data_IF_292959762723
#
_entry.id   IF_292959762723
#
_cell.length_a   1.000
_cell.length_b   1.000
_cell.length_c   1.000
_cell.angle_alpha   90.00
_cell.angle_beta   90.00
_cell.angle_gamma   90.00
#
_symmetry.space_group_name_H-M   'P 1'
#
loop_
_entity.id
_entity.type
_entity.pdbx_description
1 polymer ?
#
# COMPACT_ATOMS: atom_id res chain seq x y z
N UNK A 1 -80.53 6.67 -41.01
CA UNK A 1 -80.02 7.16 -41.97
C UNK A 1 -79.25 6.14 -42.85
N UNK A 2 -79.66 6.23 -44.46
CA UNK A 2 -79.74 4.90 -45.58
C UNK A 2 -77.92 4.21 -45.09
N UNK A 3 -77.76 3.00 -45.39
CA UNK A 3 -76.12 2.98 -45.54
C UNK A 3 -75.40 3.74 -46.13
N UNK A 4 -74.07 4.04 -46.22
CA UNK A 4 -73.23 5.07 -46.89
C UNK A 4 -72.41 4.25 -47.26
N UNK A 5 -71.91 3.45 -48.66
CA UNK A 5 -70.94 2.95 -49.30
C UNK A 5 -69.81 3.61 -49.96
N UNK A 6 -68.64 4.17 -50.02
CA UNK A 6 -67.92 5.13 -50.85
C UNK A 6 -66.84 4.37 -51.73
N UNK A 7 -66.76 4.05 -52.90
CA UNK A 7 -65.76 3.57 -53.45
C UNK A 7 -64.92 4.76 -54.00
N UNK A 8 -63.57 4.54 -54.73
CA UNK A 8 -62.81 5.66 -55.64
C UNK A 8 -61.44 5.02 -56.07
N UNK A 9 -61.66 5.27 -57.10
CA UNK A 9 -60.37 4.27 -58.29
C UNK A 9 -59.44 5.66 -58.44
N UNK A 10 -59.56 6.93 -58.13
CA UNK A 10 -58.69 8.42 -58.29
C UNK A 10 -58.11 8.77 -57.09
N UNK A 11 -56.76 8.49 -57.26
CA UNK A 11 -55.84 8.78 -56.01
C UNK A 11 -56.10 10.10 -55.10
N UNK A 12 -56.35 11.02 -55.97
CA UNK A 12 -56.54 12.07 -55.16
C UNK A 12 -57.65 12.80 -54.71
N UNK A 13 -59.10 11.12 -54.97
CA UNK A 13 -60.03 12.02 -54.67
C UNK A 13 -60.25 10.89 -54.08
N UNK A 14 -60.99 11.25 -52.25
CA UNK A 14 -61.47 10.61 -51.17
C UNK A 14 -62.89 9.94 -51.65
N UNK A 15 -62.94 8.66 -51.51
CA UNK A 15 -64.59 7.92 -51.66
C UNK A 15 -65.88 8.44 -50.72
N UNK A 16 -65.32 8.70 -49.43
CA UNK A 16 -65.66 9.89 -48.63
C UNK A 16 -65.48 10.84 -48.19
N UNK A 17 -65.64 12.11 -48.24
CA UNK A 17 -65.40 13.26 -47.14
C UNK A 17 -66.09 13.76 -46.40
N UNK A 18 -65.46 13.71 -45.18
CA UNK A 18 -67.00 14.38 -43.53
C UNK A 18 -65.82 15.94 -43.66
N UNK A 19 -66.20 16.94 -43.59
CA UNK A 19 -65.44 18.07 -43.52
C UNK A 19 -66.60 18.84 -42.58
N UNK A 20 -66.60 19.89 -41.51
CA UNK A 20 -67.31 20.35 -40.55
C UNK A 20 -66.34 21.69 -40.47
N UNK A 21 -66.83 22.88 -40.87
CA UNK A 21 -65.89 24.02 -41.20
C UNK A 21 -66.88 24.85 -39.77
N UNK A 22 -67.70 24.38 -39.20
CA UNK A 22 -68.42 25.58 -38.04
C UNK A 22 -67.67 24.64 -36.40
N UNK A 23 -66.91 23.70 -36.01
CA UNK A 23 -66.42 23.29 -35.25
C UNK A 23 -66.95 21.90 -34.64
N UNK A 24 -67.72 21.37 -35.80
CA UNK A 24 -68.14 20.63 -35.11
C UNK A 24 -67.30 19.21 -35.69
N UNK A 25 -67.90 17.94 -35.52
CA UNK A 25 -67.20 16.34 -35.64
C UNK A 25 -67.02 16.36 -37.39
N UNK A 26 -66.38 16.52 -38.09
CA UNK A 26 -66.82 16.47 -39.84
C UNK A 26 -66.97 14.79 -39.91
N UNK A 27 -66.62 13.99 -39.02
CA UNK A 27 -67.14 12.13 -39.02
C UNK A 27 -67.29 11.54 -37.58
N UNK A 28 -68.27 11.20 -37.12
CA UNK A 28 -68.22 10.73 -35.85
C UNK A 28 -68.81 9.20 -35.71
N UNK A 29 -68.20 8.33 -35.66
CA UNK A 29 -68.15 6.96 -35.50
C UNK A 29 -68.69 6.29 -33.75
N UNK A 30 -69.54 5.76 -33.56
CA UNK A 30 -70.34 5.37 -32.12
C UNK A 30 -70.38 4.14 -31.95
N UNK A 31 -70.14 3.08 -31.00
CA UNK A 31 -70.59 1.40 -30.74
C UNK A 31 -70.11 1.47 -29.27
N UNK A 32 -71.84 1.00 -29.26
CA UNK A 32 -71.73 0.73 -27.61
C UNK A 32 -71.31 -0.99 -27.12
N UNK A 33 -70.88 -1.89 -28.75
CA UNK A 33 -70.60 -3.24 -28.04
C UNK A 33 -69.36 -3.67 -28.66
N UNK A 34 -69.41 -2.62 -29.69
CA UNK A 34 -67.98 -3.34 -31.09
C UNK A 34 -67.10 -2.38 -30.99
N UNK A 35 -66.17 -1.96 -32.34
CA UNK A 35 -65.82 -0.98 -33.01
C UNK A 35 -66.61 0.26 -33.71
N UNK A 36 -66.23 1.45 -33.34
CA UNK A 36 -66.94 2.65 -33.62
C UNK A 36 -66.38 2.65 -35.10
N UNK A 37 -64.97 2.83 -35.24
CA UNK A 37 -63.91 2.77 -36.22
C UNK A 37 -63.39 2.13 -36.34
N UNK A 38 -62.70 1.42 -37.78
CA UNK A 38 -61.48 0.65 -38.14
C UNK A 38 -61.37 1.47 -39.30
N UNK A 39 -59.69 1.62 -39.11
CA UNK A 39 -59.03 1.64 -40.22
C UNK A 39 -57.73 0.94 -41.03
N UNK A 40 -57.77 0.19 -42.29
CA UNK A 40 -56.99 -0.89 -42.47
C UNK A 40 -56.17 -0.04 -43.54
N UNK A 41 -54.95 -0.50 -43.94
CA UNK A 41 -54.22 -0.16 -45.09
C UNK A 41 -52.91 -1.43 -44.93
N UNK A 42 -52.90 -1.94 -46.42
CA UNK A 42 -51.77 -3.25 -46.44
C UNK A 42 -50.61 -2.65 -46.39
N UNK A 43 -50.05 -1.56 -47.34
CA UNK A 43 -48.76 -0.73 -47.56
C UNK A 43 -48.62 0.73 -47.24
N UNK A 44 -49.83 1.13 -46.60
CA UNK A 44 -49.52 2.39 -45.91
C UNK A 44 -50.27 2.80 -44.24
N UNK A 45 -51.21 4.13 -44.07
CA UNK A 45 -51.02 4.70 -43.31
C UNK A 45 -52.76 3.92 -42.76
N UNK A 46 -53.30 3.22 -42.14
CA UNK A 46 -54.72 2.64 -41.70
C UNK A 46 -55.42 4.24 -41.49
N UNK A 47 -54.85 4.79 -40.27
CA UNK A 47 -55.48 5.95 -39.76
C UNK A 47 -54.32 7.15 -39.13
N UNK A 48 -54.87 8.55 -39.51
CA UNK A 48 -53.67 9.17 -39.26
C UNK A 48 -54.80 10.30 -38.69
N UNK A 49 -54.12 11.03 -37.66
CA UNK A 49 -54.85 12.28 -37.31
C UNK A 49 -53.47 13.03 -36.50
N UNK A 50 -53.46 13.93 -36.57
CA UNK A 50 -53.13 15.11 -36.71
C UNK A 50 -53.43 16.63 -36.65
N UNK A 51 -53.41 17.22 -35.33
CA UNK A 51 -53.40 18.53 -34.70
C UNK A 51 -52.29 19.70 -34.33
N UNK A 52 -52.72 20.69 -34.17
CA UNK A 52 -51.51 21.91 -34.46
C UNK A 52 -51.26 22.30 -33.10
N UNK A 53 -52.51 22.21 -32.33
CA UNK A 53 -52.61 22.64 -30.77
C UNK A 53 -53.08 21.98 -29.99
N UNK A 54 -53.33 20.12 -30.22
CA UNK A 54 -54.09 19.65 -29.09
C UNK A 54 -53.76 18.12 -29.58
N UNK A 55 -53.97 17.35 -28.71
CA UNK A 55 -53.99 15.57 -29.60
C UNK A 55 -54.37 15.41 -31.18
N UNK A 56 -53.55 14.79 -32.03
CA UNK A 56 -53.90 14.27 -33.20
C UNK A 56 -54.79 13.27 -32.91
N UNK A 57 -54.22 12.36 -31.87
CA UNK A 57 -54.97 11.05 -31.64
C UNK A 57 -55.01 10.82 -30.27
N UNK A 58 -55.93 10.22 -29.48
CA UNK A 58 -56.27 9.84 -28.09
C UNK A 58 -57.10 8.78 -28.26
N UNK A 59 -56.13 7.75 -27.04
CA UNK A 59 -56.84 6.48 -26.63
C UNK A 59 -56.98 6.32 -25.40
N UNK A 60 -58.27 6.20 -24.69
CA UNK A 60 -58.08 6.10 -23.25
C UNK A 60 -59.53 4.55 -23.26
N UNK A 61 -59.25 3.94 -22.23
CA UNK A 61 -59.87 2.82 -21.34
C UNK A 61 -59.95 2.69 -19.89
N UNK A 62 -61.11 2.40 -19.10
CA UNK A 62 -60.90 2.37 -18.01
C UNK A 62 -60.81 0.93 -17.01
N UNK A 63 -60.49 0.22 -17.89
CA UNK A 63 -60.01 -1.34 -17.32
C UNK A 63 -58.82 -1.71 -18.27
N UNK A 64 -58.72 -1.57 -19.49
CA UNK A 64 -57.69 -2.09 -20.46
C UNK A 64 -56.83 -1.27 -21.33
N UNK A 65 -56.34 -1.27 -21.85
CA UNK A 65 -55.40 -0.22 -23.28
C UNK A 65 -56.39 0.32 -23.85
N UNK A 66 -55.98 1.84 -23.05
CA UNK A 66 -56.02 2.89 -24.12
C UNK A 66 -55.71 3.02 -25.38
N UNK A 67 -54.22 2.44 -25.58
CA UNK A 67 -54.04 2.59 -27.23
C UNK A 67 -52.67 1.56 -26.94
N UNK A 68 -52.74 0.52 -27.62
CA UNK A 68 -51.80 -0.87 -28.24
C UNK A 68 -51.30 -0.89 -29.78
N UNK A 69 -49.89 -0.24 -29.64
CA UNK A 69 -49.10 -0.42 -30.98
C UNK A 69 -47.84 -1.48 -30.78
N UNK A 70 -48.13 -2.45 -32.11
CA UNK A 70 -47.29 -3.48 -32.01
C UNK A 70 -46.82 -3.12 -33.64
N UNK A 71 -45.28 -3.97 -33.86
CA UNK A 71 -44.37 -3.95 -35.20
C UNK A 71 -43.44 -5.03 -34.96
N UNK A 72 -43.49 -5.71 -35.75
CA UNK A 72 -42.52 -6.75 -36.21
C UNK A 72 -40.92 -6.30 -36.35
N UNK A 73 -40.80 -4.71 -37.16
CA UNK A 73 -39.19 -4.56 -37.15
C UNK A 73 -38.78 -3.60 -36.90
N UNK A 74 -40.24 -2.39 -36.77
CA UNK A 74 -39.97 -1.20 -36.06
C UNK A 74 -40.72 -1.09 -34.35
N UNK A 75 -40.07 0.21 -34.65
CA UNK A 75 -41.35 0.78 -33.10
C UNK A 75 -42.82 0.41 -33.37
N UNK A 76 -43.34 -0.47 -32.25
CA UNK A 76 -44.74 -0.29 -32.10
C UNK A 76 -45.54 1.44 -31.75
N UNK A 77 -44.86 2.00 -30.95
CA UNK A 77 -45.28 3.01 -30.57
C UNK A 77 -43.89 4.22 -30.34
N UNK A 78 -43.99 5.15 -30.95
CA UNK A 78 -43.07 5.92 -31.14
C UNK A 78 -43.01 7.22 -30.36
N UNK A 79 -42.45 8.22 -29.88
CA UNK A 79 -43.40 9.63 -29.17
C UNK A 79 -41.61 10.47 -29.22
N UNK A 80 -41.66 11.08 -30.15
CA UNK A 80 -40.62 12.06 -30.34
C UNK A 80 -41.33 13.70 -29.57
N UNK A 81 -40.12 14.25 -29.15
CA UNK A 81 -40.87 15.70 -29.27
C UNK A 81 -39.20 16.46 -29.47
N UNK A 82 -39.85 17.99 -30.02
CA UNK A 82 -38.81 18.88 -29.48
C UNK A 82 -37.98 19.63 -28.50
N UNK A 83 -38.88 19.88 -27.34
CA UNK A 83 -39.51 20.54 -26.66
C UNK A 83 -39.90 19.48 -25.83
N UNK A 84 -39.92 19.12 -24.21
CA UNK A 84 -40.57 18.29 -23.47
C UNK A 84 -40.45 17.11 -23.19
N UNK A 85 -41.01 16.01 -23.06
CA UNK A 85 -41.61 14.92 -22.81
C UNK A 85 -41.98 13.67 -23.86
N UNK A 86 -41.55 13.13 -24.57
CA UNK A 86 -42.09 12.30 -26.02
C UNK A 86 -42.88 10.82 -25.58
N UNK A 87 -42.26 10.84 -24.69
CA UNK A 87 -43.52 9.90 -23.42
C UNK A 87 -43.18 10.02 -22.12
N UNK A 88 -44.50 10.32 -21.49
CA UNK A 88 -44.60 10.18 -20.61
C UNK A 88 -45.64 8.77 -19.94
N UNK A 89 -45.04 7.89 -19.00
CA UNK A 89 -45.78 7.02 -18.05
C UNK A 89 -45.77 7.23 -16.64
N UNK A 90 -47.51 6.94 -16.27
CA UNK A 90 -47.16 7.36 -14.63
C UNK A 90 -48.05 6.44 -14.28
N UNK A 91 -48.36 5.79 -12.92
CA UNK A 91 -49.11 4.87 -12.31
C UNK A 91 -49.04 4.94 -10.96
N UNK A 92 -49.50 4.67 -9.98
CA UNK A 92 -49.76 5.16 -8.71
C UNK A 92 -49.36 3.38 -8.05
N UNK A 93 -49.52 2.51 -8.83
CA UNK A 93 -49.50 0.96 -7.43
C UNK A 93 -48.65 0.16 -8.70
N UNK A 94 -48.16 0.38 -9.66
CA UNK A 94 -47.14 -0.59 -10.50
C UNK A 94 -46.17 -0.16 -11.55
N UNK A 95 -45.22 -0.65 -11.91
CA UNK A 95 -45.08 -0.40 -13.16
C UNK A 95 -45.39 0.64 -14.05
N UNK A 96 -44.91 1.77 -14.61
CA UNK A 96 -45.36 2.82 -15.24
C UNK A 96 -45.23 2.70 -16.60
N UNK A 97 -43.70 2.48 -17.07
CA UNK A 97 -42.98 2.07 -18.20
C UNK A 97 -41.80 1.02 -17.66
N UNK A 98 -41.99 -0.02 -18.84
CA UNK A 98 -40.74 -0.87 -18.76
C UNK A 98 -40.48 -1.33 -19.80
N UNK A 99 -39.08 -1.54 -20.02
CA UNK A 99 -38.05 -2.05 -21.39
C UNK A 99 -38.03 -3.78 -20.96
N UNK A 100 -37.79 -4.86 -21.82
CA UNK A 100 -37.57 -5.34 -21.78
C UNK A 100 -36.87 -6.56 -23.35
N UNK A 101 -35.74 -6.60 -23.18
CA UNK A 101 -35.31 -7.02 -24.45
C UNK A 101 -34.03 -8.77 -23.96
N UNK A 102 -34.13 -9.17 -25.16
CA UNK A 102 -33.45 -10.43 -25.15
C UNK A 102 -32.18 -10.45 -25.30
N UNK A 103 -31.76 -9.64 -25.95
CA UNK A 103 -29.89 -9.26 -26.78
C UNK A 103 -29.67 -7.99 -26.91
N UNK A 104 -30.67 -7.26 -26.59
CA UNK A 104 -30.11 -5.80 -26.50
C UNK A 104 -30.52 -5.00 -25.26
N UNK A 105 -30.43 -3.75 -25.29
CA UNK A 105 -30.83 -3.07 -24.49
C UNK A 105 -32.54 -2.90 -24.06
N UNK A 106 -32.75 -3.22 -23.12
CA UNK A 106 -34.16 -2.53 -22.74
C UNK A 106 -34.68 -1.80 -22.83
N UNK A 107 -33.96 -0.61 -21.59
CA UNK A 107 -34.07 0.59 -21.91
C UNK A 107 -32.60 1.47 -21.80
N UNK A 108 -32.76 2.44 -22.37
CA UNK A 108 -31.54 3.41 -22.94
C UNK A 108 -31.68 4.90 -22.35
N UNK A 109 -31.26 5.47 -21.19
CA UNK A 109 -31.80 7.01 -21.17
C UNK A 109 -30.08 7.82 -20.70
N UNK A 110 -29.85 8.46 -22.09
CA UNK A 110 -29.12 9.23 -22.51
C UNK A 110 -29.54 10.81 -21.71
N UNK A 111 -28.53 11.38 -21.27
CA UNK A 111 -28.47 13.03 -21.20
C UNK A 111 -27.48 13.92 -21.13
N UNK A 112 -26.74 14.65 -21.91
CA UNK A 112 -25.73 15.63 -21.70
C UNK A 112 -25.79 16.70 -20.79
N UNK A 113 -26.61 16.83 -19.81
CA UNK A 113 -26.62 18.21 -19.18
C UNK A 113 -27.35 17.84 -17.85
N UNK A 114 -27.86 16.58 -17.95
CA UNK A 114 -28.51 16.18 -16.60
C UNK A 114 -28.69 14.39 -16.10
N UNK A 115 -29.12 13.93 -15.37
CA UNK A 115 -29.18 12.48 -15.40
C UNK A 115 -30.13 11.82 -16.68
N UNK A 116 -29.45 10.71 -17.26
CA UNK A 116 -29.54 10.30 -18.45
C UNK A 116 -30.97 9.36 -17.72
N UNK A 117 -30.85 8.74 -16.49
CA UNK A 117 -31.15 7.92 -15.61
C UNK A 117 -31.57 8.10 -13.95
N UNK A 118 -33.14 8.89 -13.72
CA UNK A 118 -33.00 9.30 -12.38
C UNK A 118 -33.84 8.47 -11.40
N UNK A 119 -33.64 7.36 -10.97
CA UNK A 119 -34.27 6.42 -9.99
C UNK A 119 -34.21 6.93 -7.92
N UNK A 120 -35.21 7.34 -7.71
CA UNK A 120 -35.78 7.50 -6.61
C UNK A 120 -36.54 6.53 -5.80
N UNK A 121 -36.29 5.84 -4.13
CA UNK A 121 -37.53 5.61 -3.92
C UNK A 121 -37.51 5.74 -2.30
N UNK A 122 -38.69 5.91 -1.43
CA UNK A 122 -38.41 6.53 -0.28
C UNK A 122 -38.21 5.02 0.54
N UNK A 123 -38.83 4.03 0.13
CA UNK A 123 -38.54 2.94 1.31
C UNK A 123 -37.89 1.16 0.43
N UNK A 124 -37.82 2.01 -0.79
CA UNK A 124 -37.20 0.80 -1.54
C UNK A 124 -35.75 1.06 -2.10
N UNK A 125 -35.05 0.41 -2.98
CA UNK A 125 -34.12 0.71 -3.91
C UNK A 125 -34.30 1.34 -5.20
N UNK A 126 -33.64 2.56 -5.18
CA UNK A 126 -34.23 3.57 -6.54
C UNK A 126 -33.79 2.75 -7.63
N UNK A 127 -32.64 2.45 -7.41
CA UNK A 127 -31.85 1.71 -8.82
C UNK A 127 -31.18 0.24 -8.14
N UNK A 128 -31.48 -0.67 -9.10
CA UNK A 128 -31.20 -1.80 -9.06
C UNK A 128 -30.01 -2.29 -10.43
N UNK A 129 -28.71 -2.38 -10.44
CA UNK A 129 -28.11 -3.19 -11.55
C UNK A 129 -27.82 -4.94 -11.22
N UNK A 130 -28.37 -5.56 -11.69
CA UNK A 130 -27.68 -6.94 -11.71
C UNK A 130 -27.23 -7.77 -13.08
N UNK A 131 -26.10 -8.28 -12.79
CA UNK A 131 -25.54 -9.32 -13.77
C UNK A 131 -25.30 -10.40 -13.59
N UNK A 132 -25.43 -11.20 -14.44
CA UNK A 132 -25.05 -13.03 -14.10
C UNK A 132 -23.07 -13.19 -14.44
N UNK A 133 -22.68 -12.53 -15.55
CA UNK A 133 -21.24 -12.82 -16.15
C UNK A 133 -21.06 -11.28 -16.41
N UNK A 134 -21.20 -10.46 -15.73
CA UNK A 134 -20.67 -8.63 -16.17
C UNK A 134 -20.99 -8.24 -15.01
N UNK A 135 -20.56 -6.90 -15.07
CA UNK A 135 -20.46 -5.92 -13.76
C UNK A 135 -22.34 -4.98 -14.39
N UNK A 136 -22.81 -5.26 -12.95
CA UNK A 136 -24.38 -4.96 -12.84
C UNK A 136 -24.74 -3.65 -12.86
N UNK A 137 -23.56 -2.66 -12.26
CA UNK A 137 -23.10 -1.25 -12.18
C UNK A 137 -21.75 -0.45 -12.59
N UNK A 138 -21.67 0.22 -13.46
CA UNK A 138 -20.52 0.73 -13.90
C UNK A 138 -20.97 2.40 -13.24
N UNK A 139 -19.91 3.00 -12.74
CA UNK A 139 -19.86 4.50 -12.64
C UNK A 139 -18.42 5.01 -12.78
N UNK A 140 -18.46 5.96 -13.90
CA UNK A 140 -16.62 6.66 -14.64
C UNK A 140 -17.45 8.01 -14.27
N UNK A 141 -16.12 8.23 -13.83
CA UNK A 141 -15.99 9.97 -13.77
C UNK A 141 -14.91 11.01 -14.11
N UNK A 142 -14.49 11.69 -14.89
CA UNK A 142 -13.38 12.29 -14.82
C UNK A 142 -13.10 13.02 -13.55
N UNK A 143 -13.73 13.84 -13.19
CA UNK A 143 -13.34 15.04 -12.26
C UNK A 143 -14.15 14.57 -10.72
N UNK A 144 -15.41 14.15 -10.66
CA UNK A 144 -15.97 13.66 -9.67
C UNK A 144 -16.35 11.97 -9.26
N UNK A 145 -16.64 11.55 -8.26
CA UNK A 145 -16.78 10.33 -7.71
C UNK A 145 -17.96 9.56 -8.99
N UNK A 146 -17.41 8.66 -9.32
CA UNK A 146 -17.72 7.65 -10.45
C UNK A 146 -19.22 6.96 -9.96
N UNK A 147 -18.92 6.56 -8.49
CA UNK A 147 -20.08 6.19 -7.36
C UNK A 147 -19.55 7.02 -6.50
N UNK A 148 -21.25 6.99 -5.54
CA UNK A 148 -21.09 7.82 -4.33
C UNK A 148 -21.86 6.64 -3.61
N UNK A 149 -21.93 6.40 -1.89
CA UNK A 149 -22.53 5.93 -1.57
C UNK A 149 -22.53 6.43 0.14
N UNK A 150 -23.85 6.98 0.93
CA UNK A 150 -23.57 7.48 2.07
C UNK A 150 -24.79 7.44 2.66
N UNK A 151 -24.81 6.98 4.06
CA UNK A 151 -25.74 6.84 4.41
C UNK A 151 -25.31 6.95 6.18
N UNK A 152 -26.37 7.85 7.07
CA UNK A 152 -26.46 8.09 8.01
C UNK A 152 -26.35 7.23 9.30
N UNK A 153 -26.91 6.01 9.30
CA UNK A 153 -27.40 5.41 10.24
C UNK A 153 -26.94 3.59 10.35
N UNK A 154 -26.56 2.93 8.37
CA UNK A 154 -26.56 1.85 8.08
C UNK A 154 -24.98 2.54 7.59
N UNK A 155 -24.36 0.89 6.70
CA UNK A 155 -23.52 1.14 5.71
C UNK A 155 -23.54 2.11 4.53
N UNK A 156 -22.50 3.29 4.16
CA UNK A 156 -22.85 3.65 2.69
C UNK A 156 -22.79 3.54 2.15
N UNK A 157 -21.56 2.11 1.85
CA UNK A 157 -21.36 1.06 1.02
C UNK A 157 -20.91 -0.50 1.14
N UNK A 158 -21.28 -1.19 0.66
CA UNK A 158 -20.34 -2.24 0.71
C UNK A 158 -20.26 -3.33 -0.11
N UNK A 159 -18.86 -3.58 0.00
CA UNK A 159 -18.18 -5.01 -1.06
C UNK A 159 -18.13 -5.74 -0.43
N UNK A 160 -18.73 -7.03 -1.53
CA UNK A 160 -18.60 -8.44 -0.57
C UNK A 160 -18.14 -9.14 -2.11
N UNK A 161 -17.35 -10.13 -1.83
CA UNK A 161 -16.64 -10.87 -2.79
C UNK A 161 -16.53 -12.39 -2.49
N UNK A 162 -16.65 -13.43 -2.90
CA UNK A 162 -16.81 -14.61 -2.02
C UNK A 162 -15.10 -15.33 -2.63
N UNK A 163 -15.02 -15.02 -3.23
CA UNK A 163 -12.68 -15.38 -3.93
C UNK A 163 -12.28 -14.91 -4.39
N UNK A 164 -12.37 -13.31 -4.44
CA UNK A 164 -11.55 -12.22 -4.93
C UNK A 164 -11.86 -11.06 -3.64
N UNK A 165 -10.99 -9.90 -4.22
CA UNK A 165 -10.96 -8.86 -3.35
C UNK A 165 -12.44 -8.41 -3.38
N UNK A 166 -13.41 -7.77 -2.46
CA UNK A 166 -14.53 -7.17 -2.48
C UNK A 166 -14.15 -5.30 -2.38
N UNK A 167 -13.35 -4.58 -2.29
CA UNK A 167 -13.26 -3.74 -2.45
C UNK A 167 -11.48 -3.31 -2.58
N UNK A 168 -11.67 -2.61 -3.47
CA UNK A 168 -9.96 -2.05 -4.21
C UNK A 168 -10.12 -0.77 -4.02
N UNK A 169 -8.52 -0.09 -3.58
CA UNK A 169 -8.92 1.27 -3.69
C UNK A 169 -7.39 1.92 -4.24
N UNK A 170 -7.25 2.20 -5.53
CA UNK A 170 -6.01 2.72 -5.99
C UNK A 170 -6.01 4.57 -6.19
N UNK A 171 -4.93 5.12 -5.40
CA UNK A 171 -4.31 6.10 -6.00
C UNK A 171 -3.27 6.17 -6.23
N UNK A 172 -3.05 7.47 -7.92
CA UNK A 172 -1.46 8.34 -7.92
C UNK A 172 -1.04 8.89 -6.97
N UNK A 173 -1.80 9.40 -6.39
CA UNK A 173 -1.14 10.80 -5.47
C UNK A 173 -2.13 11.24 -4.49
N UNK A 174 -2.88 10.06 -4.26
CA UNK A 174 -3.55 10.73 -1.98
C UNK A 174 -3.67 9.00 -2.01
N UNK A 175 -4.24 9.24 -0.64
CA UNK A 175 -5.00 7.92 -0.15
C UNK A 175 -5.81 6.86 -0.71
N UNK A 176 -5.12 5.94 -1.04
CA UNK A 176 -6.16 5.01 -2.35
C UNK A 176 -7.42 4.70 -1.51
N UNK A 177 -7.22 4.58 -0.06
CA UNK A 177 -8.02 3.88 1.09
C UNK A 177 -8.27 4.99 2.31
N UNK A 178 -8.83 5.59 2.76
CA UNK A 178 -9.01 6.65 3.77
C UNK A 178 -10.62 5.88 4.59
N UNK A 179 -9.76 5.87 5.68
CA UNK A 179 -10.88 5.31 7.10
C UNK A 179 -10.74 5.78 8.28
N UNK A 180 -11.62 6.62 8.90
CA UNK A 180 -11.78 7.72 9.35
C UNK A 180 -12.97 7.48 10.87
N UNK A 181 -12.51 7.87 11.95
CA UNK A 181 -14.02 7.54 12.94
C UNK A 181 -13.49 8.88 14.04
N UNK A 182 -14.56 9.22 14.50
CA UNK A 182 -14.31 10.19 15.65
C UNK A 182 -14.17 9.23 17.19
N UNK A 183 -15.42 8.40 17.39
CA UNK A 183 -15.14 8.21 18.71
C UNK A 183 -15.02 6.08 18.56
N UNK A 184 -14.82 5.92 17.40
CA UNK A 184 -14.53 4.59 17.08
C UNK A 184 -13.78 3.62 16.02
N UNK A 185 -13.64 2.98 15.57
CA UNK A 185 -12.96 2.03 14.68
C UNK A 185 -12.39 3.03 13.82
N UNK A 186 -11.05 3.47 13.26
CA UNK A 186 -11.34 4.27 11.47
C UNK A 186 -11.16 2.73 10.53
N UNK A 187 -10.19 2.17 10.65
CA UNK A 187 -9.81 1.03 10.01
C UNK A 187 -9.77 -0.37 11.05
N UNK A 188 -10.71 -1.45 10.63
CA UNK A 188 -10.49 -2.80 11.26
C UNK A 188 -10.39 -3.80 10.21
N UNK A 189 -9.09 -4.18 10.11
CA UNK A 189 -8.33 -5.34 8.95
C UNK A 189 -8.17 -6.68 10.39
N UNK A 190 -9.06 -7.72 9.41
CA UNK A 190 -9.46 -8.81 10.06
C UNK A 190 -9.26 -10.44 8.73
N UNK A 191 -8.25 -10.96 9.03
CA UNK A 191 -7.85 -12.19 7.98
C UNK A 191 -7.40 -13.28 8.78
N UNK A 192 -7.68 -14.28 8.36
CA UNK A 192 -7.19 -15.88 9.16
C UNK A 192 -6.30 -16.21 8.65
N UNK A 193 -5.36 -15.22 8.11
CA UNK A 193 -3.59 -15.45 8.29
C UNK A 193 -3.19 -14.43 8.56
N UNK A 194 -3.24 -12.60 7.88
CA UNK A 194 -2.62 -11.44 8.40
C UNK A 194 -3.55 -10.50 8.63
N UNK A 195 -4.29 -9.53 9.67
CA UNK A 195 -4.87 -8.51 9.40
C UNK A 195 -4.73 -7.28 9.02
N UNK A 196 -3.41 -7.18 8.39
CA UNK A 196 -3.02 -6.50 7.41
C UNK A 196 -1.73 -6.66 7.19
N UNK A 197 -1.15 -6.74 5.76
CA UNK A 197 0.32 -6.17 5.04
C UNK A 197 0.50 -5.21 4.43
N UNK A 198 1.81 -4.46 5.26
CA UNK A 198 2.38 -3.17 4.84
C UNK A 198 3.50 -3.37 4.24
N UNK A 199 3.84 -2.62 2.78
CA UNK A 199 5.01 -2.56 1.89
C UNK A 199 5.62 -1.23 2.06
N UNK A 200 6.73 -1.15 2.87
CA UNK A 200 7.25 0.75 3.40
C UNK A 200 6.97 0.85 4.42
N UNK A 201 7.52 1.84 4.87
CA UNK A 201 6.72 2.46 5.99
C UNK A 201 5.77 2.74 6.72
N UNK A 202 5.73 2.71 8.35
CA UNK A 202 4.22 3.00 8.43
C UNK A 202 4.49 3.53 9.69
N UNK A 203 4.10 4.79 10.16
CA UNK A 203 3.87 6.03 10.49
C UNK A 203 2.91 5.74 11.54
N UNK A 204 2.81 6.12 13.11
CA UNK A 204 1.98 5.34 13.97
C UNK A 204 2.31 7.00 15.42
N UNK A 205 1.69 7.79 14.77
CA UNK A 205 1.34 8.71 15.89
C UNK A 205 0.95 8.67 17.56
N UNK A 206 0.31 7.61 17.42
CA UNK A 206 -0.27 7.02 18.69
C UNK A 206 0.64 6.03 19.11
N UNK A 207 0.38 5.19 20.46
CA UNK A 207 0.88 3.78 20.93
C UNK A 207 0.96 2.45 19.81
N UNK A 208 1.52 1.92 19.72
CA UNK A 208 1.50 0.65 19.09
C UNK A 208 1.21 -0.44 19.79
N UNK A 209 0.18 -1.33 20.14
CA UNK A 209 0.13 -1.82 21.35
C UNK A 209 0.03 -3.69 19.96
N UNK A 210 1.00 -4.08 20.67
CA UNK A 210 1.10 -5.64 20.35
C UNK A 210 0.54 -6.77 21.26
N UNK A 211 -0.28 -7.36 20.74
CA UNK A 211 -0.74 -8.31 21.85
C UNK A 211 -0.51 -9.70 21.52
N UNK A 212 0.67 -10.74 22.37
CA UNK A 212 1.14 -11.79 22.11
C UNK A 212 2.70 -11.39 21.65
N UNK A 213 3.32 -10.02 21.31
CA UNK A 213 5.07 -10.19 21.90
C UNK A 213 5.16 -9.15 22.83
N UNK A 214 5.55 -9.78 24.06
CA UNK A 214 5.84 -8.71 25.53
C UNK A 214 7.04 -7.79 24.84
N UNK A 215 6.40 -6.46 24.56
CA UNK A 215 7.33 -5.56 24.44
C UNK A 215 8.00 -4.85 25.63
N UNK A 216 7.27 -5.79 26.66
CA UNK A 216 8.01 -5.80 28.04
C UNK A 216 8.92 -6.61 28.00
N UNK A 217 9.48 -7.75 27.41
CA UNK A 217 10.34 -8.69 27.45
C UNK A 217 11.62 -7.92 26.73
N UNK A 218 11.49 -7.07 25.46
CA UNK A 218 12.41 -6.17 24.58
C UNK A 218 12.87 -5.09 25.91
N UNK A 219 12.06 -4.69 26.27
CA UNK A 219 12.55 -3.32 27.17
C UNK A 219 13.22 -4.16 28.87
N UNK A 220 12.36 -5.49 29.11
CA UNK A 220 13.47 -5.81 30.43
C UNK A 220 15.24 -6.41 29.86
N UNK A 221 15.06 -6.78 28.57
CA UNK A 221 16.29 -6.85 27.71
C UNK A 221 17.16 -5.80 27.49
N UNK A 222 16.79 -4.73 27.31
CA UNK A 222 17.07 -2.94 27.12
C UNK A 222 17.72 -2.57 29.05
N UNK A 223 16.85 -2.85 29.56
CA UNK A 223 17.01 -2.71 30.89
C UNK A 223 18.74 -3.45 31.91
N UNK A 224 18.41 -4.71 31.28
CA UNK A 224 19.74 -5.76 31.62
C UNK A 224 20.72 -4.88 31.07
N UNK A 225 20.86 -4.98 29.94
CA UNK A 225 21.68 -4.32 28.92
C UNK A 225 22.43 -3.09 29.59
N UNK A 226 21.42 -1.97 29.65
CA UNK A 226 21.68 -1.13 30.44
C UNK A 226 22.34 -1.39 31.78
N UNK A 227 22.01 -2.07 33.07
CA UNK A 227 22.72 -2.28 34.42
C UNK A 227 23.85 -2.95 33.62
N UNK A 228 24.26 -4.01 32.89
CA UNK A 228 25.60 -5.02 32.49
C UNK A 228 26.62 -3.31 32.11
N UNK A 229 26.06 -2.20 31.66
CA UNK A 229 26.99 -1.26 30.89
C UNK A 229 27.42 -0.41 32.26
N UNK A 230 26.45 -0.43 33.28
CA UNK A 230 26.64 0.37 34.13
C UNK A 230 27.81 -0.65 35.87
N UNK A 231 27.64 -1.84 35.35
CA UNK A 231 27.98 -2.26 35.80
C UNK A 231 29.89 -2.45 35.31
N UNK A 232 29.68 -2.92 33.80
CA UNK A 232 31.12 -2.57 33.47
C UNK A 232 31.81 -1.30 33.71
N UNK A 233 31.11 0.04 33.77
CA UNK A 233 31.60 1.35 34.05
C UNK A 233 32.02 1.33 35.59
N UNK A 234 31.87 0.85 36.48
CA UNK A 234 31.84 0.72 37.88
C UNK A 234 33.29 0.15 38.14
N UNK A 235 33.01 -1.40 37.51
CA UNK A 235 34.70 -2.49 37.16
C UNK A 235 35.98 -1.39 36.99
N UNK A 236 35.13 -0.33 36.16
CA UNK A 236 36.34 0.28 35.26
C UNK A 236 36.74 1.25 36.21
N UNK A 237 35.48 2.20 37.33
CA UNK A 237 35.78 3.21 38.10
C UNK A 237 36.30 2.76 39.55
N UNK A 238 36.12 1.23 39.86
CA UNK A 238 36.40 0.78 41.64
C UNK A 238 37.83 0.34 40.93
N UNK A 239 38.62 0.26 40.16
CA UNK A 239 40.30 0.12 40.19
C UNK A 239 41.26 1.59 40.69
N UNK A 240 40.40 2.06 41.96
CA UNK A 240 41.30 2.96 42.47
C UNK A 240 40.30 2.80 44.29
N UNK A 241 41.62 2.28 44.82
CA UNK A 241 42.00 1.76 46.27
C UNK A 241 43.49 1.58 46.55
N UNK A 242 43.93 2.60 46.90
CA UNK A 242 45.01 3.09 47.89
C UNK A 242 45.32 1.92 48.72
N UNK A 243 46.63 1.61 48.49
CA UNK A 243 47.32 0.86 49.70
C UNK A 243 49.11 0.24 48.94
N UNK A 244 49.82 1.15 48.60
CA UNK A 244 51.23 0.84 48.68
C UNK A 244 51.64 -0.47 47.63
N UNK A 245 52.59 -0.62 46.36
CA UNK A 245 52.91 -1.22 45.58
C UNK A 245 52.83 -3.29 44.94
N UNK A 246 52.02 -3.03 43.87
CA UNK A 246 53.08 -2.63 42.33
C UNK A 246 51.55 -2.85 41.52
N UNK A 247 51.91 -1.70 41.00
CA UNK A 247 51.71 -1.98 39.27
C UNK A 247 52.87 -2.87 38.70
N UNK A 248 52.66 -3.84 38.87
CA UNK A 248 53.87 -5.11 37.87
C UNK A 248 53.76 -4.45 36.49
N UNK A 249 55.25 -3.82 36.61
CA UNK A 249 55.87 -3.48 35.32
C UNK A 249 55.94 -4.92 34.55
N UNK A 250 55.16 -4.78 33.07
CA UNK A 250 55.05 -6.17 32.55
C UNK A 250 55.64 -5.91 31.51
N UNK A 251 56.40 -6.73 30.54
CA UNK A 251 56.68 -6.79 29.10
C UNK A 251 56.83 -8.00 29.02
N UNK A 252 56.49 -8.15 27.37
CA UNK A 252 56.43 -9.38 26.37
C UNK A 252 56.91 -8.83 25.53
N UNK A 253 58.09 -9.87 24.73
CA UNK A 253 59.14 -9.83 23.68
C UNK A 253 58.42 -11.43 22.59
N UNK A 254 58.46 -10.72 21.27
CA UNK A 254 57.99 -11.43 20.34
C UNK A 254 59.24 -11.28 19.41
N UNK A 255 59.39 -12.06 18.25
CA UNK A 255 60.37 -12.13 17.50
C UNK A 255 59.69 -12.38 16.27
N UNK A 256 59.54 -11.75 15.33
CA UNK A 256 58.75 -11.59 14.43
C UNK A 256 58.84 -11.85 12.69
N UNK A 257 58.77 -12.00 12.04
CA UNK A 257 59.14 -11.84 10.34
C UNK A 257 59.15 -11.02 9.96
N UNK A 258 60.50 -9.97 9.88
CA UNK A 258 60.07 -8.45 9.03
C UNK A 258 59.57 -8.47 7.39
N UNK A 259 58.93 -7.26 7.39
CA UNK A 259 57.94 -7.56 6.35
C UNK A 259 58.87 -7.44 4.68
N UNK A 260 60.44 -8.04 4.37
CA UNK A 260 61.04 -8.67 3.34
C UNK A 260 61.11 -9.71 3.59
N UNK A 261 60.65 -10.67 4.15
CA UNK A 261 60.79 -12.11 3.74
C UNK A 261 61.71 -12.97 3.95
N UNK A 262 63.26 -12.34 3.93
CA UNK A 262 63.99 -13.52 3.78
C UNK A 262 64.62 -13.78 5.50
N UNK A 263 65.29 -14.48 5.54
CA UNK A 263 65.42 -15.56 6.53
C UNK A 263 65.95 -14.96 7.88
N UNK A 264 66.77 -13.73 7.82
CA UNK A 264 67.68 -13.57 8.57
C UNK A 264 67.01 -11.90 8.92
N UNK A 265 65.96 -11.68 8.16
CA UNK A 265 65.37 -10.32 8.84
C UNK A 265 64.33 -10.52 9.81
N UNK A 266 65.10 -10.76 11.17
CA UNK A 266 63.55 -10.63 11.99
C UNK A 266 63.82 -9.55 12.86
N UNK A 267 62.34 -9.22 13.83
CA UNK A 267 62.05 -8.23 14.13
C UNK A 267 61.95 -8.65 15.59
N UNK A 268 62.32 -7.61 16.57
CA UNK A 268 62.78 -8.19 18.46
C UNK A 268 61.30 -7.26 18.22
N UNK A 269 60.24 -7.68 18.76
CA UNK A 269 59.28 -6.65 19.29
C UNK A 269 59.15 -6.64 20.69
N UNK A 270 59.02 -5.76 21.29
CA UNK A 270 59.36 -5.41 22.93
C UNK A 270 58.06 -4.64 23.36
N UNK A 271 57.29 -5.00 24.01
CA UNK A 271 55.63 -4.31 24.63
C UNK A 271 55.58 -4.22 25.90
N UNK A 272 55.02 -3.17 26.74
CA UNK A 272 55.45 -3.63 28.50
C UNK A 272 54.30 -2.13 28.70
N UNK A 273 53.78 -2.22 29.69
CA UNK A 273 52.95 -1.23 30.62
C UNK A 273 53.33 -1.53 32.04
N UNK A 274 52.94 -0.35 32.87
CA UNK A 274 53.13 -0.61 34.43
C UNK A 274 53.95 0.60 34.56
N UNK A 275 54.60 1.16 33.59
CA UNK A 275 55.85 2.25 33.64
C UNK A 275 55.19 3.94 33.86
N UNK A 276 56.20 4.83 34.72
CA UNK A 276 55.33 5.88 34.97
C UNK A 276 54.96 6.75 33.49
N UNK A 277 54.15 7.28 33.30
CA UNK A 277 53.85 8.32 32.25
C UNK A 277 55.20 8.77 31.82
N UNK A 278 55.57 9.03 30.54
CA UNK A 278 57.28 9.57 30.03
C UNK A 278 58.15 9.68 30.59
N UNK A 279 58.27 8.45 31.32
CA UNK A 279 59.72 8.16 32.02
C UNK A 279 60.24 7.66 31.07
N UNK A 280 61.78 7.71 31.21
CA UNK A 280 62.73 6.57 30.57
C UNK A 280 62.97 4.96 31.06
N UNK A 281 62.82 4.07 30.39
CA UNK A 281 62.62 2.95 30.44
C UNK A 281 64.19 2.31 30.16
N UNK A 282 65.00 1.67 30.56
CA UNK A 282 66.19 0.88 29.99
C UNK A 282 65.86 -0.43 29.67
N UNK A 283 66.13 -1.10 28.64
CA UNK A 283 65.91 -2.59 28.10
C UNK A 283 67.24 -2.84 28.34
N UNK A 284 67.43 -4.01 29.42
CA UNK A 284 68.48 -5.36 29.43
C UNK A 284 68.24 -6.14 28.11
N UNK A 285 69.11 -6.10 27.36
CA UNK A 285 68.59 -7.19 25.96
C UNK A 285 70.38 -7.98 26.26
N UNK A 286 69.61 -9.15 26.41
CA UNK A 286 70.50 -10.38 26.83
C UNK A 286 70.48 -11.74 25.71
N UNK A 287 71.59 -11.17 24.55
CA UNK A 287 71.28 -12.14 23.32
C UNK A 287 71.80 -13.47 24.26
N UNK A 288 71.13 -14.82 24.29
CA UNK A 288 71.61 -16.65 24.70
C UNK A 288 71.57 -17.15 23.39
N UNK A 289 72.84 -17.37 22.94
CA UNK A 289 73.39 -18.49 22.05
C UNK A 289 72.44 -19.60 22.35
N UNK A 290 72.27 -20.88 21.72
CA UNK A 290 71.90 -22.10 21.77
C UNK A 290 72.75 -23.28 21.91
N UNK A 291 74.18 -22.30 22.17
CA UNK A 291 75.37 -23.55 22.30
C UNK A 291 75.88 -22.92 23.71
N UNK A 292 77.65 -23.39 23.91
CA UNK A 292 78.45 -22.91 24.93
C UNK A 292 79.50 -21.83 24.07
N UNK A 293 78.51 -20.82 23.23
CA UNK A 293 79.63 -20.04 23.16
C UNK A 293 79.58 -19.15 24.41
N UNK A 294 80.10 -18.29 24.70
CA UNK A 294 80.14 -17.25 25.60
C UNK A 294 79.01 -16.21 25.29
N UNK A 295 77.97 -16.06 26.08
CA UNK A 295 77.13 -14.60 25.79
C UNK A 295 77.51 -13.45 25.55
N UNK A 296 77.26 -12.56 24.69
CA UNK A 296 78.03 -11.35 24.34
C UNK A 296 77.11 -10.40 25.59
N UNK A 297 77.73 -9.79 25.78
CA UNK A 297 77.67 -8.63 27.30
C UNK A 297 76.13 -8.06 26.90
N UNK A 298 75.24 -8.24 28.13
CA UNK A 298 74.01 -7.37 27.71
C UNK A 298 74.38 -6.24 27.02
N UNK A 299 73.12 -5.53 26.47
CA UNK A 299 73.33 -4.09 26.13
C UNK A 299 72.13 -3.76 26.68
N UNK A 300 72.27 -2.33 27.21
CA UNK A 300 71.20 -1.51 27.74
C UNK A 300 70.93 -0.77 26.32
N UNK A 301 69.24 -0.56 26.36
CA UNK A 301 68.86 -0.15 25.30
C UNK A 301 67.69 0.97 25.72
N UNK A 302 67.39 2.30 25.34
CA UNK A 302 66.77 3.27 26.36
C UNK A 302 65.44 3.58 25.21
N UNK A 303 64.24 3.35 25.64
CA UNK A 303 63.09 3.25 25.22
C UNK A 303 62.14 4.72 26.54
N UNK A 304 60.88 5.37 26.17
CA UNK A 304 60.24 6.04 27.11
C UNK A 304 58.69 5.50 26.92
N UNK A 305 57.94 5.86 28.36
CA UNK A 305 56.57 5.48 28.41
C UNK A 305 56.13 6.69 27.90
N UNK A 306 54.55 6.14 27.11
CA UNK A 306 53.70 6.70 26.86
C UNK A 306 53.14 7.88 27.71
N UNK A 307 52.00 8.11 27.28
CA UNK A 307 51.01 9.07 28.69
C UNK A 307 50.38 7.79 29.24
N UNK A 308 49.88 6.69 28.70
CA UNK A 308 49.75 5.70 29.66
C UNK A 308 50.52 4.56 30.07
N UNK A 309 51.68 5.05 29.96
CA UNK A 309 52.51 4.52 30.74
C UNK A 309 52.97 2.86 30.43
N UNK A 310 52.91 3.01 28.85
CA UNK A 310 53.02 2.20 28.35
C UNK A 310 54.43 1.95 26.95
N UNK A 311 55.31 0.66 26.79
CA UNK A 311 56.56 1.24 25.84
C UNK A 311 55.58 0.35 24.81
N UNK A 312 56.81 0.80 23.54
CA UNK A 312 56.71 -0.51 22.53
C UNK A 312 58.30 0.49 21.90
N UNK A 313 58.76 -1.43 21.47
CA UNK A 313 60.68 -1.12 20.92
C UNK A 313 60.56 -1.98 19.92
N UNK A 314 60.89 -1.82 18.99
CA UNK A 314 61.33 -2.69 17.62
C UNK A 314 62.82 -2.66 17.55
N UNK A 315 63.62 -4.13 17.00
CA UNK A 315 64.54 -4.07 16.55
C UNK A 315 65.24 -4.79 15.43
N UNK A 316 66.08 -4.72 14.58
CA UNK A 316 66.76 -5.90 13.77
C UNK A 316 66.94 -7.06 14.40
N UNK A 317 67.36 -8.40 14.58
CA UNK A 317 67.64 -9.37 14.88
C UNK A 317 67.63 -10.73 14.35
N UNK A 318 69.40 -11.29 14.26
CA UNK A 318 69.41 -11.95 13.10
C UNK A 318 68.95 -13.82 13.97
N UNK A 319 68.53 -14.53 13.71
CA UNK A 319 67.90 -16.21 13.66
C UNK A 319 69.14 -16.78 13.24
N UNK A 320 69.87 -16.72 12.49
CA UNK A 320 70.51 -17.50 11.52
C UNK A 320 69.72 -18.92 11.21
N UNK A 321 70.34 -19.24 9.72
CA UNK A 321 69.21 -20.11 9.02
C UNK A 321 69.11 -21.69 9.25
N UNK A 322 69.97 -22.23 10.41
CA UNK A 322 69.82 -23.48 11.26
C UNK A 322 68.96 -23.58 12.46
N UNK A 323 67.71 -24.12 11.84
CA UNK A 323 66.72 -24.05 13.10
C UNK A 323 67.56 -24.63 14.39
N UNK A 324 68.20 -25.90 14.28
CA UNK A 324 69.16 -26.46 15.37
C UNK A 324 69.71 -25.48 16.45
N UNK A 325 70.16 -24.02 15.74
CA UNK A 325 71.14 -23.78 16.53
C UNK A 325 70.13 -22.04 16.24
N UNK A 326 69.35 -21.89 16.76
CA UNK A 326 68.74 -20.67 17.36
C UNK A 326 68.28 -20.07 18.20
N UNK A 327 69.30 -18.98 18.22
CA UNK A 327 69.46 -18.49 19.47
C UNK A 327 67.85 -17.58 20.06
N UNK A 328 68.08 -17.18 21.43
CA UNK A 328 67.14 -16.44 22.03
C UNK A 328 67.47 -15.50 23.16
N UNK A 329 66.29 -14.15 22.89
CA UNK A 329 66.86 -12.72 23.82
C UNK A 329 66.06 -13.06 24.58
N UNK A 330 66.97 -12.32 25.84
CA UNK A 330 66.50 -12.36 27.18
C UNK A 330 65.73 -10.82 27.20
N UNK A 331 65.06 -10.14 27.92
CA UNK A 331 64.58 -8.94 28.50
C UNK A 331 64.28 -8.64 29.05
N UNK A 332 64.62 -7.16 30.08
CA UNK A 332 64.19 -7.11 31.47
C UNK A 332 64.43 -5.42 31.37
N UNK A 333 63.23 -4.73 31.56
CA UNK A 333 62.83 -3.68 31.59
C UNK A 333 62.93 -2.75 32.84
N UNK A 334 63.61 -1.77 33.09
CA UNK A 334 63.71 -0.79 34.21
C UNK A 334 63.08 0.77 34.25
N UNK A 335 62.23 1.29 35.18
CA UNK A 335 62.04 2.67 34.79
C UNK A 335 62.92 3.74 35.56
N UNK A 336 63.65 4.68 34.72
CA UNK A 336 64.50 4.99 35.25
C UNK A 336 64.12 6.60 36.55
N UNK A 337 63.04 6.90 36.22
CA UNK A 337 62.28 7.68 37.76
C UNK A 337 61.44 6.83 38.71
N UNK A 338 61.01 5.99 38.07
CA UNK A 338 60.30 5.06 38.97
C UNK A 338 61.21 3.93 39.76
N UNK A 339 62.24 3.36 38.98
CA UNK A 339 63.14 2.70 39.87
C UNK A 339 62.32 1.15 39.70
N UNK A 340 61.44 0.63 39.00
CA UNK A 340 60.44 -0.37 39.04
C UNK A 340 61.21 -1.53 37.74
N UNK A 341 61.67 -2.61 37.98
CA UNK A 341 62.10 -3.61 36.86
C UNK A 341 60.75 -4.53 37.12
N UNK A 342 60.60 -4.59 35.24
CA UNK A 342 59.62 -5.65 34.71
C UNK A 342 59.73 -7.39 35.15
N UNK A 343 58.96 -8.20 35.05
CA UNK A 343 59.58 -9.61 34.70
C UNK A 343 60.44 -9.74 33.83
N UNK A 344 61.40 -10.97 33.84
CA UNK A 344 62.13 -11.16 32.68
C UNK A 344 60.79 -12.27 31.60
N UNK A 345 61.33 -11.71 30.57
CA UNK A 345 60.78 -12.42 29.13
C UNK A 345 61.32 -12.60 28.56
N UNK A 346 61.76 -13.79 27.14
CA UNK A 346 62.45 -14.21 26.65
C UNK A 346 61.71 -14.72 25.63
N UNK A 347 62.47 -14.31 24.13
CA UNK A 347 61.96 -14.16 23.05
C UNK A 347 62.95 -15.46 21.99
N UNK A 348 62.49 -15.98 21.48
CA UNK A 348 62.89 -17.56 20.53
C UNK A 348 62.80 -17.00 19.41
N UNK A 349 63.97 -17.48 18.24
CA UNK A 349 63.61 -17.54 16.89
C UNK A 349 62.87 -19.52 17.15
#
# INVERSE_FOLDING_TARGET
MANVKGDSAIKEIPAVLGENTAGGDGVRGTSKVGTGVIGTSESGVGVWGGSKSSSGVGGMSDSGIGVHGVSKTGPGVRGDAENGTGVFGGSKTSTAVGGISDSGIGVHGISTSADGVFGNSENGRGVVGVAKNATGVEGNSTIAAGVYGSSQTGRGVVGVAKSATGVEGNSTSGAGVFGSSQTGIGVHGKGGRLGGLFEGNVEITGNLTIQGVSIQLWLQRIQQLEQQVADLSRRIGSGTGSGGAGTQTFINATVEIGASGGLDNRLLKISGYGFQPGENVTLKITYRPSQTENPNPPRDTLTTADSLGQIKFTEAVSCGSDPSKRPSWQVQATGATSGRMSNVTSAGC
#
